data_IF_263764923628
#
_entry.id   IF_263764923628
#
_cell.length_a   1.000
_cell.length_b   1.000
_cell.length_c   1.000
_cell.angle_alpha   90.00
_cell.angle_beta   90.00
_cell.angle_gamma   90.00
#
_symmetry.space_group_name_H-M   'P 1'
#
loop_
_entity.id
_entity.type
_entity.pdbx_description
1 polymer ?
#
# COMPACT_ATOMS: atom_id res chain seq x y z
N UNK A 1 0.33 -3.22 1.74
CA UNK A 1 -0.04 -1.85 2.18
C UNK A 1 -0.36 -0.62 1.57
N UNK A 2 0.49 -0.03 1.22
CA UNK A 2 0.51 0.63 0.26
C UNK A 2 0.00 1.68 -0.96
N UNK A 3 -0.86 0.50 -1.85
CA UNK A 3 -1.72 0.78 -2.14
C UNK A 3 -2.92 1.35 -2.11
N UNK A 4 -3.88 2.22 -2.82
CA UNK A 4 -5.12 2.86 -2.94
C UNK A 4 -6.27 1.67 -2.52
N UNK A 5 -7.46 1.64 -1.82
CA UNK A 5 -8.37 0.93 -1.66
C UNK A 5 -8.66 0.72 -0.33
N UNK A 6 -9.38 -0.49 0.13
CA UNK A 6 -9.54 -1.25 1.36
C UNK A 6 -8.37 -2.85 1.35
N UNK A 7 -7.95 -2.29 2.03
CA UNK A 7 -6.55 -3.55 2.72
C UNK A 7 -7.81 -4.67 3.40
N UNK A 8 -8.12 -6.03 3.17
CA UNK A 8 -7.88 -6.78 3.62
C UNK A 8 -6.52 -7.72 3.84
N UNK A 9 -6.00 -8.43 5.03
CA UNK A 9 -4.98 -9.34 5.08
C UNK A 9 -5.96 -10.20 5.50
N UNK A 10 -5.44 -11.77 5.26
CA UNK A 10 -6.08 -12.90 5.83
C UNK A 10 -5.34 -12.96 7.05
N UNK A 11 -6.45 -14.12 7.83
CA UNK A 11 -5.88 -14.54 9.42
C UNK A 11 -4.32 -15.36 9.44
N UNK A 12 -3.97 -15.05 10.54
CA UNK A 12 -2.40 -15.67 10.30
C UNK A 12 -1.34 -15.35 9.77
N UNK A 13 -1.70 -14.50 8.18
CA UNK A 13 -0.68 -13.90 7.57
C UNK A 13 0.38 -13.02 8.46
N UNK A 14 -0.09 -12.51 9.20
CA UNK A 14 0.82 -11.90 10.13
C UNK A 14 1.58 -12.45 10.97
N UNK A 15 1.40 -14.39 10.81
CA UNK A 15 2.28 -15.09 12.10
C UNK A 15 3.09 -16.05 11.20
N UNK A 16 3.15 -16.14 10.30
CA UNK A 16 3.69 -16.66 9.15
C UNK A 16 3.08 -18.30 8.84
N UNK A 17 1.57 -18.10 8.93
CA UNK A 17 0.44 -19.36 8.64
C UNK A 17 0.79 -19.72 7.87
N UNK A 18 1.06 -21.11 7.38
CA UNK A 18 1.51 -22.24 6.19
C UNK A 18 0.02 -23.01 6.24
N UNK A 19 -0.30 -23.77 5.18
CA UNK A 19 -1.06 -24.69 5.04
C UNK A 19 -0.42 -25.77 3.75
N UNK A 20 1.14 -25.56 4.07
CA UNK A 20 1.88 -26.51 3.19
C UNK A 20 2.01 -26.73 1.83
N UNK A 21 1.23 -25.74 1.36
CA UNK A 21 1.31 -25.07 0.04
C UNK A 21 0.11 -25.90 -0.31
N UNK A 22 -1.43 -26.23 0.17
CA UNK A 22 -2.18 -26.61 -0.05
C UNK A 22 -3.39 -25.27 -0.26
N UNK A 23 -3.70 -24.83 -1.45
CA UNK A 23 -4.21 -23.79 -1.23
C UNK A 23 -6.12 -24.03 -1.44
N UNK A 24 -6.66 -25.19 -1.04
CA UNK A 24 -7.89 -25.30 -0.63
C UNK A 24 -8.30 -26.49 0.24
N UNK A 25 -7.93 -25.51 1.41
CA UNK A 25 -7.74 -26.35 3.22
C UNK A 25 -9.38 -26.17 3.21
N UNK A 26 -10.42 -26.30 2.44
CA UNK A 26 -11.90 -25.96 2.85
C UNK A 26 -12.82 -27.36 3.34
N UNK A 27 -12.39 -28.16 3.55
CA UNK A 27 -12.70 -29.75 4.19
C UNK A 27 -11.57 -29.62 5.42
N UNK A 28 -10.94 -28.96 5.67
CA UNK A 28 -9.54 -30.12 6.72
C UNK A 28 -10.08 -29.29 8.00
N UNK A 29 -10.51 -29.53 9.20
CA UNK A 29 -10.74 -29.57 10.30
C UNK A 29 -9.33 -30.29 10.99
N UNK A 30 -7.89 -29.91 10.87
CA UNK A 30 -6.94 -30.29 11.27
C UNK A 30 -5.79 -29.21 11.60
N UNK A 31 -4.80 -29.19 12.28
CA UNK A 31 -3.57 -28.42 12.62
C UNK A 31 -3.73 -28.15 10.99
N UNK A 32 -3.50 -28.63 9.95
CA UNK A 32 -3.12 -27.65 8.05
C UNK A 32 -4.25 -26.43 8.53
N UNK A 33 -5.35 -26.65 9.32
CA UNK A 33 -6.10 -24.90 8.83
C UNK A 33 -5.85 -24.24 10.14
N UNK A 34 -5.51 -24.80 11.24
CA UNK A 34 -5.74 -23.88 12.41
C UNK A 34 -4.35 -22.83 12.60
N UNK A 35 -4.88 -22.24 14.08
CA UNK A 35 -3.93 -21.14 13.73
C UNK A 35 -2.88 -21.69 15.00
N UNK A 36 -1.73 -21.66 14.48
CA UNK A 36 -0.44 -22.24 15.79
C UNK A 36 -0.02 -20.75 16.29
N UNK A 37 -0.57 -20.78 17.56
CA UNK A 37 -0.05 -19.72 18.52
C UNK A 37 1.63 -19.45 18.86
N UNK A 38 1.65 -21.07 19.01
CA UNK A 38 3.22 -21.12 19.94
C UNK A 38 4.21 -20.48 18.79
N UNK A 39 3.78 -21.49 17.11
CA UNK A 39 4.65 -20.82 16.24
C UNK A 39 4.67 -19.82 15.65
N UNK A 40 4.08 -18.55 16.33
CA UNK A 40 3.78 -17.47 15.95
C UNK A 40 5.27 -16.52 16.24
N UNK A 41 5.94 -17.22 17.09
CA UNK A 41 6.99 -15.93 18.19
C UNK A 41 8.21 -16.15 17.08
N UNK A 42 8.27 -17.39 16.31
CA UNK A 42 9.43 -17.32 15.57
C UNK A 42 9.05 -16.34 13.96
N UNK A 43 7.59 -15.67 14.45
CA UNK A 43 7.52 -14.86 13.15
C UNK A 43 6.88 -13.62 13.74
N UNK A 44 7.75 -13.20 15.21
CA UNK A 44 7.14 -11.98 15.66
C UNK A 44 7.60 -10.45 14.80
N UNK A 45 8.73 -10.55 13.96
CA UNK A 45 9.22 -9.23 13.02
C UNK A 45 8.13 -9.35 12.19
N UNK A 46 7.19 -10.61 11.12
CA UNK A 46 6.33 -10.43 10.24
C UNK A 46 4.94 -9.35 10.90
N UNK A 47 4.73 -10.38 12.15
CA UNK A 47 4.07 -9.55 13.08
C UNK A 47 3.86 -7.94 13.02
N UNK A 48 5.07 -7.95 13.44
CA UNK A 48 5.59 -6.02 13.99
C UNK A 48 5.63 -4.79 12.76
N UNK A 49 6.07 -5.89 11.43
CA UNK A 49 6.09 -5.36 10.10
C UNK A 49 4.76 -5.09 9.62
N UNK A 50 3.66 -6.29 9.91
CA UNK A 50 2.43 -5.46 9.35
C UNK A 50 1.85 -4.98 9.97
N UNK A 51 2.10 -4.44 11.60
CA UNK A 51 1.60 -4.02 12.51
C UNK A 51 2.05 -2.79 12.65
N UNK A 52 3.08 -2.25 11.82
CA UNK A 52 3.95 -0.77 11.85
C UNK A 52 3.21 -0.50 10.11
N UNK A 53 3.18 -1.47 9.39
CA UNK A 53 2.57 -0.84 8.05
C UNK A 53 1.30 -0.53 7.83
N UNK A 54 0.06 -1.05 8.84
CA UNK A 54 -0.94 -0.78 8.68
C UNK A 54 -1.05 0.29 10.04
N UNK A 55 -0.21 0.79 11.07
CA UNK A 55 -0.26 2.22 11.44
C UNK A 55 0.23 3.24 10.63
N UNK A 56 1.33 3.35 9.63
CA UNK A 56 1.56 3.53 8.63
C UNK A 56 0.56 3.93 7.43
N UNK A 57 -0.24 2.83 7.46
CA UNK A 57 -1.48 3.65 6.51
C UNK A 57 -2.53 4.44 7.20
N UNK A 58 -2.60 4.06 8.79
CA UNK A 58 -4.08 4.74 9.55
C UNK A 58 -3.57 5.81 9.58
N UNK A 59 -2.27 6.60 9.80
CA UNK A 59 -1.82 7.72 10.38
C UNK A 59 -1.65 8.68 8.43
N UNK A 60 -1.91 8.14 7.84
CA UNK A 60 -1.51 8.91 5.79
C UNK A 60 -2.87 9.02 5.42
N UNK A 61 -3.59 9.71 5.63
CA UNK A 61 -4.91 9.29 4.33
C UNK A 61 -4.40 9.50 2.92
N UNK A 62 -3.32 10.23 2.73
CA UNK A 62 -2.90 9.57 1.17
C UNK A 62 -2.92 8.27 0.66
N UNK A 63 -2.66 7.28 1.71
CA UNK A 63 -2.93 5.83 1.22
C UNK A 63 -3.97 5.64 1.33
N UNK A 64 -5.36 6.13 1.83
CA UNK A 64 -6.74 6.19 2.18
C UNK A 64 -7.82 6.86 1.53
N UNK A 65 -7.51 7.77 -0.05
CA UNK A 65 -8.21 8.54 -0.31
C UNK A 65 -9.53 7.93 -0.91
N UNK A 66 -11.00 8.52 -0.73
CA UNK A 66 -12.35 8.39 -1.08
C UNK A 66 -11.89 8.82 -2.84
N UNK A 67 -11.22 9.15 -3.43
CA UNK A 67 -11.37 9.70 -5.13
C UNK A 67 -10.03 9.16 -5.73
N UNK A 68 -9.94 8.78 -6.75
CA UNK A 68 -8.54 8.66 -7.46
C UNK A 68 -7.66 9.61 -8.10
N UNK A 69 -6.91 9.60 -7.95
CA UNK A 69 -5.83 10.35 -8.69
C UNK A 69 -6.03 10.71 -9.80
N UNK A 70 -5.83 12.25 -9.85
CA UNK A 70 -6.13 12.69 -11.52
C UNK A 70 -4.72 13.34 -12.28
N UNK A 71 -3.19 12.37 -11.84
CA UNK A 71 -2.05 13.12 -12.71
C UNK A 71 -2.23 14.67 -12.89
N UNK A 72 -2.77 15.82 -12.17
CA UNK A 72 -3.22 17.00 -12.68
C UNK A 72 -2.58 17.88 -11.73
N UNK A 73 -2.04 19.07 -12.06
CA UNK A 73 -1.72 20.16 -10.89
C UNK A 73 -2.62 20.50 -10.37
N UNK A 74 -2.35 20.44 -8.94
CA UNK A 74 -3.57 20.73 -7.71
C UNK A 74 -3.70 22.54 -7.94
N UNK A 75 -4.80 22.99 -7.74
CA UNK A 75 -5.40 24.57 -7.73
C UNK A 75 -3.76 25.47 -7.01
N UNK A 76 -2.74 25.92 -8.04
CA UNK A 76 -2.32 26.63 -7.77
C UNK A 76 -0.82 26.69 -7.52
N UNK A 77 -0.57 24.93 -7.55
CA UNK A 77 0.25 24.45 -7.60
C UNK A 77 1.18 23.60 -9.17
N UNK A 78 2.32 23.47 -9.10
CA UNK A 78 2.76 23.45 -10.50
C UNK A 78 3.03 21.71 -10.17
N UNK A 79 2.77 21.72 -9.32
CA UNK A 79 2.77 19.91 -8.99
C UNK A 79 1.63 18.99 -8.77
N UNK A 80 1.71 18.07 -9.86
CA UNK A 80 0.70 16.84 -9.34
C UNK A 80 -0.06 16.09 -8.78
N UNK A 81 -1.26 15.42 -8.01
CA UNK A 81 -1.56 15.12 -6.86
C UNK A 81 -0.46 13.14 -6.97
N UNK A 82 -0.48 13.06 -8.21
CA UNK A 82 0.39 12.00 -8.29
C UNK A 82 1.38 11.93 -9.66
N UNK A 83 2.87 11.34 -9.56
CA UNK A 83 3.70 11.70 -10.52
C UNK A 83 4.09 9.99 -10.87
N UNK A 84 4.47 9.27 -11.65
CA UNK A 84 5.01 8.31 -12.25
C UNK A 84 6.03 8.67 -12.76
N UNK A 85 7.18 8.28 -12.39
CA UNK A 85 8.65 8.29 -12.39
C UNK A 85 9.39 7.17 -12.85
N UNK A 86 10.51 7.34 -13.71
CA UNK A 86 11.87 6.51 -14.35
C UNK A 86 12.47 6.22 -12.98
N UNK A 87 13.45 5.42 -13.02
CA UNK A 87 14.58 5.19 -12.61
C UNK A 87 15.80 6.17 -12.19
N UNK A 88 15.61 7.18 -13.09
CA UNK A 88 16.33 8.58 -13.23
C UNK A 88 15.55 9.34 -12.72
N UNK A 89 14.61 9.21 -12.07
CA UNK A 89 13.56 10.63 -11.34
C UNK A 89 12.96 11.62 -12.52
N UNK A 90 13.34 10.93 -13.91
CA UNK A 90 12.49 11.64 -14.87
C UNK A 90 11.17 11.27 -14.84
N UNK A 91 9.80 11.95 -15.19
CA UNK A 91 8.76 11.64 -15.68
C UNK A 91 8.23 10.80 -16.73
N UNK A 92 7.84 9.40 -16.12
CA UNK A 92 7.38 8.28 -17.02
C UNK A 92 6.94 8.87 -18.72
N UNK A 93 7.21 8.56 -19.59
CA UNK A 93 6.49 8.90 -21.37
C UNK A 93 5.12 7.78 -21.13
N UNK A 94 4.09 7.91 -22.37
CA UNK A 94 3.32 7.15 -22.79
C UNK A 94 4.34 6.22 -23.19
N UNK A 95 5.85 5.84 -23.93
CA UNK A 95 6.46 4.87 -24.81
C UNK A 95 6.64 3.86 -23.33
N UNK A 96 7.10 4.53 -21.43
CA UNK A 96 7.49 3.79 -20.63
C UNK A 96 6.11 3.24 -20.20
N UNK A 97 5.28 3.37 -20.16
CA UNK A 97 4.28 2.11 -19.84
C UNK A 97 4.06 1.13 -20.31
N UNK A 98 4.29 1.18 -21.13
CA UNK A 98 4.51 -0.26 -22.38
C UNK A 98 5.71 -1.02 -22.27
N UNK A 99 6.49 -0.88 -21.43
CA UNK A 99 8.16 -1.19 -21.18
C UNK A 99 8.15 -2.10 -19.82
N UNK A 100 8.72 -2.92 -19.27
CA UNK A 100 8.72 -3.21 -17.83
C UNK A 100 10.05 -2.84 -17.45
N UNK A 101 9.78 -2.13 -16.13
CA UNK A 101 10.75 -1.44 -15.28
C UNK A 101 10.16 -1.48 -14.00
N UNK A 102 10.99 -0.76 -13.22
CA UNK A 102 11.20 -0.76 -11.68
C UNK A 102 10.22 0.67 -12.30
N UNK A 103 9.40 0.62 -11.30
CA UNK A 103 8.41 1.81 -10.71
C UNK A 103 8.68 2.32 -9.40
N UNK A 104 8.44 3.77 -10.06
CA UNK A 104 8.48 5.01 -9.07
C UNK A 104 7.47 5.97 -9.17
N UNK A 105 6.28 6.32 -7.97
CA UNK A 105 5.37 6.81 -7.81
C UNK A 105 5.55 7.79 -6.54
N UNK A 106 5.27 9.09 -7.12
CA UNK A 106 5.23 10.35 -6.08
C UNK A 106 3.60 10.33 -5.96
N UNK A 107 3.80 10.38 -4.51
CA UNK A 107 2.21 11.06 -4.25
C UNK A 107 2.05 12.16 -3.28
N UNK A 108 1.27 12.94 -3.76
CA UNK A 108 1.46 14.56 -3.23
C UNK A 108 0.32 14.31 -2.06
N UNK A 109 1.18 14.74 -0.55
CA UNK A 109 0.16 14.92 0.49
C UNK A 109 -1.18 16.28 0.61
N UNK A 110 -0.36 16.99 -0.14
CA UNK A 110 -1.55 18.33 -0.32
C UNK A 110 -2.40 18.53 -1.24
N UNK A 111 -2.44 17.41 -2.43
CA UNK A 111 -3.10 17.01 -3.48
C UNK A 111 -4.22 15.83 -3.16
N UNK A 112 -4.66 16.03 -1.88
CA UNK A 112 -5.54 15.17 -1.48
C UNK A 112 -7.35 15.94 -1.41
N UNK A 113 -7.64 15.86 -2.76
CA UNK A 113 -8.93 16.30 -2.72
C UNK A 113 -10.19 16.12 -1.51
N UNK A 114 -10.19 15.37 -0.83
CA UNK A 114 -11.02 15.24 0.46
C UNK A 114 -11.14 16.40 1.61
N UNK A 115 -12.06 16.61 1.79
CA UNK A 115 -12.30 17.59 3.29
C UNK A 115 -12.74 16.32 4.63
N UNK A 116 -12.47 16.60 5.62
CA UNK A 116 -12.84 16.40 6.80
C UNK A 116 -14.10 16.31 7.27
N UNK A 117 -14.37 16.30 8.18
CA UNK A 117 -16.13 15.71 9.05
C UNK A 117 -16.52 17.25 8.85
N UNK A 118 -15.23 18.58 9.36
CA UNK A 118 -15.71 19.56 9.33
C UNK A 118 -16.05 20.39 7.96
N UNK A 119 -15.47 19.61 7.32
CA UNK A 119 -15.32 20.35 6.04
C UNK A 119 -13.79 21.26 6.02
N UNK A 120 -13.05 20.67 6.33
CA UNK A 120 -11.59 21.48 6.14
C UNK A 120 -10.52 20.35 5.19
N UNK A 121 -9.78 21.15 4.38
CA UNK A 121 -8.92 20.37 3.92
C UNK A 121 -7.94 19.04 4.26
N UNK A 122 -8.14 18.37 3.66
CA UNK A 122 -7.17 17.08 4.19
C UNK A 122 -5.73 17.09 3.74
N UNK A 123 -4.58 17.36 4.51
CA UNK A 123 -3.74 17.09 4.27
C UNK A 123 -2.83 16.34 4.78
N UNK A 124 -1.33 15.69 4.10
CA UNK A 124 -0.54 14.74 4.49
C UNK A 124 1.12 14.92 4.07
N UNK A 125 1.42 14.11 4.44
CA UNK A 125 3.35 13.90 3.97
C UNK A 125 3.07 13.73 2.74
N UNK A 126 4.32 13.98 2.15
CA UNK A 126 4.06 13.22 0.69
C UNK A 126 4.90 12.42 0.66
N UNK A 127 5.22 11.08 -0.28
CA UNK A 127 5.84 10.14 -0.26
C UNK A 127 5.95 9.95 -1.54
N UNK A 128 7.76 9.09 -1.33
CA UNK A 128 8.22 8.57 -2.90
C UNK A 128 7.81 7.12 -2.81
N UNK A 129 7.32 5.90 -3.41
CA UNK A 129 7.34 4.51 -3.55
C UNK A 129 7.83 4.11 -4.35
N UNK A 130 8.96 3.11 -3.98
CA UNK A 130 10.21 2.62 -4.80
C UNK A 130 10.12 1.23 -5.22
N UNK A 131 8.84 0.73 -6.23
CA UNK A 131 8.72 -1.01 -6.38
C UNK A 131 10.15 -1.05 -7.21
N UNK A 132 10.30 -2.05 -7.16
CA UNK A 132 11.51 -2.89 -8.04
C UNK A 132 11.42 -4.54 -8.03
N UNK A 133 10.95 -4.94 -9.04
CA UNK A 133 10.99 -5.97 -10.31
C UNK A 133 11.79 -6.80 -9.84
N UNK A 134 12.40 -7.91 -9.17
CA UNK A 134 13.06 -8.21 -9.34
C UNK A 134 13.39 -9.96 -10.32
#
# INVERSE_FOLDING_TARGET
MRSQGVLMISHGDELGRTQGGNNNAYCQDSPLAWIDREDARPHEVLTESTAALARLRAAHPVFRRRRFFQGRPIHGSDVADIAWLRPDAAPMTDYDWHTPHSLAAFLNGRGIPDRDEVGEPVVDDSFLLLERRY
#
